data_IF_911778653741
#
_entry.id   IF_911778653741
#
_cell.length_a   1.000
_cell.length_b   1.000
_cell.length_c   1.000
_cell.angle_alpha   90.00
_cell.angle_beta   90.00
_cell.angle_gamma   90.00
#
_symmetry.space_group_name_H-M   'P 1'
#
loop_
_entity.id
_entity.type
_entity.pdbx_description
1 polymer ?
#
# COMPACT_ATOMS: atom_id res chain seq x y z
N UNK A 1 -53.31 -32.62 9.91
CA UNK A 1 -52.50 -32.64 11.09
C UNK A 1 -51.19 -31.98 10.70
N UNK A 2 -50.58 -32.42 9.44
CA UNK A 2 -49.27 -32.29 9.09
C UNK A 2 -48.72 -31.27 8.74
N UNK A 3 -49.71 -30.19 8.03
CA UNK A 3 -49.46 -28.47 7.39
C UNK A 3 -49.20 -27.94 8.45
N UNK A 4 -49.81 -27.49 9.92
CA UNK A 4 -49.78 -26.85 10.90
C UNK A 4 -48.57 -27.50 11.65
N UNK A 5 -47.76 -28.62 11.56
CA UNK A 5 -46.72 -28.63 12.22
C UNK A 5 -45.31 -28.51 11.45
N UNK A 6 -45.32 -28.20 9.74
CA UNK A 6 -44.25 -28.09 8.96
C UNK A 6 -44.56 -26.83 8.89
N UNK A 7 -45.65 -25.89 8.81
CA UNK A 7 -45.38 -24.39 9.49
C UNK A 7 -44.47 -24.31 9.87
N UNK A 8 -44.92 -24.10 11.75
CA UNK A 8 -44.15 -24.17 12.49
C UNK A 8 -42.77 -24.52 12.77
N UNK A 9 -42.45 -25.47 11.57
CA UNK A 9 -40.82 -25.76 11.31
C UNK A 9 -40.17 -24.83 10.81
N UNK A 10 -40.93 -24.29 9.75
CA UNK A 10 -40.37 -22.92 8.78
C UNK A 10 -40.50 -21.90 9.57
N UNK A 11 -41.63 -21.26 10.27
CA UNK A 11 -41.33 -20.53 11.13
C UNK A 11 -40.22 -20.20 11.93
N UNK A 12 -40.04 -21.78 12.80
CA UNK A 12 -38.59 -21.72 13.60
C UNK A 12 -37.72 -21.29 12.38
N UNK A 13 -37.53 -21.84 11.34
CA UNK A 13 -36.04 -21.81 10.73
C UNK A 13 -35.93 -20.51 10.03
N UNK A 14 -36.77 -19.88 9.90
CA UNK A 14 -36.93 -18.24 9.30
C UNK A 14 -36.87 -17.27 10.41
N UNK A 15 -36.58 -17.58 11.43
CA UNK A 15 -36.98 -16.80 13.07
C UNK A 15 -35.10 -16.74 13.22
N UNK A 16 -34.45 -18.46 12.91
CA UNK A 16 -33.50 -18.32 13.41
C UNK A 16 -32.47 -17.93 12.13
N UNK A 17 -32.74 -17.82 10.88
CA UNK A 17 -32.65 -17.00 9.81
C UNK A 17 -32.22 -15.75 10.01
N UNK A 18 -33.23 -15.04 10.35
CA UNK A 18 -33.68 -13.22 10.78
C UNK A 18 -32.36 -12.68 11.61
N UNK A 19 -32.22 -13.50 12.84
CA UNK A 19 -31.65 -13.41 14.18
C UNK A 19 -29.39 -13.66 13.30
N UNK A 20 -29.62 -14.61 12.91
CA UNK A 20 -28.29 -14.81 12.00
C UNK A 20 -27.95 -13.56 11.08
N UNK A 21 -28.78 -13.05 10.19
CA UNK A 21 -28.94 -12.27 9.42
C UNK A 21 -29.11 -10.69 10.25
N UNK A 22 -29.44 -10.51 11.16
CA UNK A 22 -29.17 -9.01 12.29
C UNK A 22 -27.85 -9.11 12.54
N UNK A 23 -27.42 -10.31 13.52
CA UNK A 23 -26.30 -10.45 14.05
C UNK A 23 -25.04 -10.02 12.93
N UNK A 24 -25.16 -10.61 11.66
CA UNK A 24 -24.25 -9.96 10.65
C UNK A 24 -24.49 -8.32 10.32
N UNK A 25 -25.17 -8.23 9.75
CA UNK A 25 -26.13 -6.83 10.30
C UNK A 25 -25.14 -5.73 11.22
N UNK A 26 -25.17 -5.87 12.06
CA UNK A 26 -24.53 -5.33 13.15
C UNK A 26 -23.04 -5.73 13.37
N UNK A 27 -22.63 -6.48 12.96
CA UNK A 27 -21.01 -6.79 12.39
C UNK A 27 -20.33 -5.80 11.43
N UNK A 28 -21.44 -5.91 10.20
CA UNK A 28 -21.09 -4.91 9.18
C UNK A 28 -21.37 -3.41 9.66
N UNK A 29 -22.42 -2.73 10.45
CA UNK A 29 -22.19 -1.45 10.85
C UNK A 29 -21.01 -1.47 11.92
N UNK A 30 -20.24 -2.19 12.40
CA UNK A 30 -19.39 -1.83 13.49
C UNK A 30 -17.81 -1.65 12.03
N UNK A 31 -18.41 -2.50 11.13
CA UNK A 31 -16.90 -2.58 10.57
C UNK A 31 -17.12 -1.53 9.69
N UNK A 32 -18.14 -0.55 9.20
CA UNK A 32 -18.62 1.12 8.69
C UNK A 32 -18.13 1.70 9.53
N UNK A 33 -18.39 1.78 10.62
CA UNK A 33 -18.32 2.55 11.83
C UNK A 33 -16.28 2.47 12.15
N UNK A 34 -15.82 1.82 12.29
CA UNK A 34 -14.37 1.86 12.52
C UNK A 34 -13.95 2.05 11.32
N UNK A 35 -14.08 1.68 10.16
CA UNK A 35 -13.66 2.76 8.92
C UNK A 35 -13.45 3.70 8.94
N UNK A 36 -15.15 4.44 9.18
CA UNK A 36 -15.53 6.00 9.35
C UNK A 36 -14.49 6.52 10.15
N UNK A 37 -14.00 5.51 11.52
CA UNK A 37 -12.88 6.28 11.78
C UNK A 37 -11.57 6.95 11.81
N UNK A 38 -11.39 5.21 11.39
CA UNK A 38 -10.10 5.72 10.21
C UNK A 38 -9.99 6.62 8.97
N UNK A 39 -11.03 6.74 8.18
CA UNK A 39 -11.45 7.57 7.57
C UNK A 39 -11.14 9.09 7.66
N UNK A 40 -11.51 9.31 8.73
CA UNK A 40 -11.70 10.20 9.48
C UNK A 40 -9.83 11.01 9.69
N UNK A 41 -9.45 10.01 10.26
CA UNK A 41 -8.09 9.93 10.87
C UNK A 41 -6.95 10.42 9.11
N UNK A 42 -7.64 9.95 8.24
CA UNK A 42 -6.47 9.83 7.30
C UNK A 42 -7.24 11.62 6.26
N UNK A 43 -8.61 11.60 6.91
CA UNK A 43 -8.51 13.52 6.56
C UNK A 43 -8.03 14.09 7.09
N UNK A 44 -8.24 14.20 8.19
CA UNK A 44 -6.83 14.70 9.26
C UNK A 44 -5.48 15.06 8.83
N UNK A 45 -4.96 13.58 8.41
CA UNK A 45 -3.50 13.69 7.83
C UNK A 45 -3.90 14.27 6.47
N UNK A 46 -4.64 14.14 5.59
CA UNK A 46 -4.76 15.10 4.40
C UNK A 46 -4.30 16.41 4.45
N UNK A 47 -5.50 17.33 5.76
CA UNK A 47 -5.46 18.79 6.10
C UNK A 47 -4.50 19.10 6.05
N UNK A 48 -3.46 18.24 6.55
CA UNK A 48 -1.87 18.50 7.06
C UNK A 48 -0.95 18.10 5.57
N UNK A 49 -1.56 17.32 4.84
CA UNK A 49 -0.93 17.79 3.63
C UNK A 49 -1.07 18.57 2.61
N UNK A 50 -2.23 18.79 2.86
CA UNK A 50 -2.31 20.88 1.87
C UNK A 50 -2.03 21.56 2.27
N UNK A 51 -1.24 22.02 3.83
CA UNK A 51 -0.97 22.97 4.26
C UNK A 51 0.70 22.95 4.17
N UNK A 52 1.60 21.96 3.76
CA UNK A 52 3.05 21.54 3.25
C UNK A 52 2.95 22.21 1.54
N UNK A 53 2.30 22.02 0.93
CA UNK A 53 2.44 22.46 -0.74
C UNK A 53 2.74 23.81 -0.93
N UNK A 54 4.25 23.74 -0.91
CA UNK A 54 4.98 25.13 -0.99
C UNK A 54 6.63 25.03 0.08
N UNK A 55 6.35 23.77 0.78
CA UNK A 55 8.12 23.80 1.77
C UNK A 55 9.19 23.19 1.11
N UNK A 56 10.31 23.48 0.85
CA UNK A 56 11.71 23.05 0.41
C UNK A 56 11.87 21.76 1.04
N UNK A 57 11.03 20.99 1.71
CA UNK A 57 11.04 19.40 2.08
C UNK A 57 10.67 18.45 0.83
N UNK A 58 10.00 18.72 -0.11
CA UNK A 58 9.30 17.79 -1.01
C UNK A 58 10.45 16.66 -1.76
N UNK A 59 11.77 17.06 -1.75
CA UNK A 59 13.04 16.74 -2.22
C UNK A 59 13.84 16.13 -1.36
N UNK A 60 14.32 14.81 -1.74
CA UNK A 60 15.56 14.27 -1.18
C UNK A 60 16.70 15.37 -1.68
N UNK A 61 17.48 15.63 -0.92
CA UNK A 61 18.45 16.09 -1.30
C UNK A 61 19.74 15.81 -2.10
N UNK A 62 19.77 14.41 -1.54
CA UNK A 62 21.22 13.83 -2.11
C UNK A 62 20.57 12.71 -3.45
N UNK A 63 19.58 12.36 -3.34
CA UNK A 63 19.35 11.54 -4.75
C UNK A 63 18.29 12.09 -5.56
N UNK A 64 17.61 13.81 -4.89
CA UNK A 64 16.86 14.20 -5.69
C UNK A 64 15.50 13.54 -6.35
N UNK A 65 15.10 12.31 -5.16
CA UNK A 65 13.77 11.82 -5.24
C UNK A 65 12.54 12.67 -4.23
N UNK A 66 11.56 11.95 -4.57
CA UNK A 66 10.91 12.52 -3.20
C UNK A 66 11.20 12.38 -1.46
N UNK A 67 11.13 13.24 -0.97
CA UNK A 67 11.50 12.68 0.74
C UNK A 67 10.54 11.68 1.27
N UNK A 68 10.76 10.94 2.35
CA UNK A 68 10.58 9.97 3.00
C UNK A 68 9.12 10.24 3.41
N UNK A 69 9.09 11.80 4.10
CA UNK A 69 7.55 12.23 4.14
C UNK A 69 6.60 12.50 2.92
N UNK A 70 7.05 12.95 2.19
CA UNK A 70 6.34 12.68 0.53
C UNK A 70 5.67 12.00 -0.23
N UNK A 71 7.03 10.50 0.20
CA UNK A 71 6.97 9.74 -0.75
C UNK A 71 5.68 8.69 0.02
N UNK A 72 5.56 9.01 1.27
CA UNK A 72 4.40 8.26 2.28
C UNK A 72 3.59 8.68 1.63
N UNK A 73 3.26 10.34 2.09
CA UNK A 73 1.84 10.95 1.47
C UNK A 73 1.22 10.82 0.44
N UNK A 74 2.43 10.15 -0.56
CA UNK A 74 0.96 9.71 -2.43
C UNK A 74 0.95 8.27 -1.74
N UNK A 75 1.79 7.47 -1.22
CA UNK A 75 0.55 5.77 -1.17
C UNK A 75 0.08 6.30 -0.13
N UNK A 76 -0.37 6.94 0.89
CA UNK A 76 -1.66 6.98 1.33
C UNK A 76 -2.78 7.31 0.41
N UNK A 77 -2.49 8.98 -0.34
CA UNK A 77 -3.46 9.30 -1.27
C UNK A 77 -3.63 8.39 -1.82
N UNK A 78 -2.79 7.43 -2.65
CA UNK A 78 -3.30 6.50 -3.43
C UNK A 78 -4.00 5.28 -3.29
N UNK A 79 -3.33 4.60 -1.95
CA UNK A 79 -4.02 3.59 -1.35
C UNK A 79 -5.82 4.05 -1.19
N UNK A 80 -5.82 5.45 -0.51
CA UNK A 80 -7.61 6.16 -0.59
C UNK A 80 -8.23 6.14 -2.05
N UNK A 81 -7.37 6.67 -2.46
CA UNK A 81 -8.03 6.93 -4.28
C UNK A 81 -8.54 5.22 -4.95
N UNK A 82 -7.99 4.58 -4.65
CA UNK A 82 -7.66 2.94 -4.86
C UNK A 82 -8.42 2.06 -4.53
N UNK A 83 -8.87 2.48 -3.00
CA UNK A 83 -10.39 1.81 -2.55
C UNK A 83 -11.47 2.65 -3.14
N UNK A 84 -11.52 3.69 -3.24
CA UNK A 84 -12.47 4.60 -3.70
C UNK A 84 -12.86 4.35 -5.13
N UNK A 85 -12.35 4.26 -6.06
CA UNK A 85 -12.30 4.17 -7.45
C UNK A 85 -12.03 2.55 -8.00
N UNK A 86 -11.90 1.87 -6.73
CA UNK A 86 -11.56 0.22 -7.42
C UNK A 86 -10.57 0.09 -8.13
N UNK A 87 -9.42 0.90 -8.46
CA UNK A 87 -7.64 0.93 -9.04
C UNK A 87 -6.77 -0.09 -8.68
N UNK A 88 -6.10 -0.17 -9.09
CA UNK A 88 -5.16 -1.05 -8.40
C UNK A 88 -3.55 -0.47 -8.34
N UNK A 89 -2.60 -0.74 -6.96
CA UNK A 89 -1.53 0.17 -7.47
C UNK A 89 -0.54 -1.19 -6.54
N UNK A 90 0.63 -0.71 -6.56
CA UNK A 90 1.69 -1.61 -5.84
C UNK A 90 2.79 -0.78 -5.18
N UNK A 91 3.32 -1.57 -4.29
CA UNK A 91 4.62 -0.29 -3.43
C UNK A 91 5.17 -1.82 -3.67
N UNK A 92 6.96 -1.22 -3.90
CA UNK A 92 8.28 -2.06 -4.05
C UNK A 92 9.15 -1.49 -2.74
N UNK A 93 9.70 -2.06 -1.82
CA UNK A 93 10.54 -0.97 -1.01
C UNK A 93 11.79 -2.10 -1.78
N UNK A 94 12.76 -0.99 -1.68
CA UNK A 94 13.95 -1.63 -2.32
C UNK A 94 15.71 -0.78 -1.75
N UNK A 95 16.44 -2.00 -1.17
CA UNK A 95 17.04 -1.69 -0.15
C UNK A 95 18.49 -2.32 -0.40
N UNK A 96 19.40 -1.25 -0.60
CA UNK A 96 20.86 -0.86 -0.49
C UNK A 96 21.48 -2.10 0.91
N UNK A 97 21.92 -3.36 0.46
CA UNK A 97 22.55 -3.88 1.86
C UNK A 97 24.18 -3.74 2.28
N UNK A 98 24.81 -2.44 0.86
CA UNK A 98 25.92 -2.21 1.31
C UNK A 98 26.06 -1.14 0.34
N UNK A 99 25.67 0.43 1.03
CA UNK A 99 25.19 1.68 0.57
C UNK A 99 27.06 2.21 0.99
N UNK A 100 27.98 1.92 0.06
CA UNK A 100 29.47 1.98 0.18
C UNK A 100 29.58 3.93 0.37
N UNK A 101 28.55 4.57 -1.04
CA UNK A 101 29.16 5.72 -0.91
C UNK A 101 27.64 6.50 -1.25
N UNK A 102 27.69 7.74 -1.24
CA UNK A 102 26.23 8.83 -1.43
C UNK A 102 25.90 8.43 -3.18
N UNK A 103 27.41 8.17 -3.81
CA UNK A 103 26.85 7.96 -5.17
C UNK A 103 26.51 6.87 -5.60
N UNK A 104 26.07 5.80 -4.96
CA UNK A 104 25.48 4.50 -5.35
C UNK A 104 24.10 4.89 -4.92
N UNK A 105 23.98 5.47 -4.07
CA UNK A 105 22.34 5.76 -3.67
C UNK A 105 21.78 6.69 -4.76
N UNK A 106 22.22 7.75 -5.24
CA UNK A 106 22.10 8.65 -6.59
C UNK A 106 22.28 7.68 -7.42
N UNK A 107 22.67 6.73 -7.86
CA UNK A 107 22.96 5.90 -8.99
C UNK A 107 21.66 5.36 -9.16
N UNK A 108 21.09 4.39 -7.87
CA UNK A 108 19.84 3.14 -7.98
C UNK A 108 18.87 4.48 -7.38
N UNK A 109 18.95 5.81 -7.04
CA UNK A 109 17.57 6.51 -7.75
C UNK A 109 17.49 6.86 -8.91
N UNK A 110 18.46 7.18 -9.59
CA UNK A 110 18.44 7.68 -11.38
C UNK A 110 18.19 5.77 -11.92
N UNK A 111 18.29 4.88 -11.68
CA UNK A 111 17.90 3.81 -11.97
C UNK A 111 16.70 3.88 -12.04
N UNK A 112 15.89 3.16 -10.87
CA UNK A 112 14.66 3.43 -10.27
C UNK A 112 13.51 4.23 -11.50
N UNK A 113 14.12 6.15 -11.35
CA UNK A 113 13.35 6.39 -11.93
C UNK A 113 13.31 6.31 -13.66
N UNK A 114 14.08 5.50 -14.11
CA UNK A 114 14.05 5.29 -15.43
C UNK A 114 13.69 3.86 -15.84
N UNK A 115 13.33 2.94 -14.57
CA UNK A 115 12.23 1.76 -14.54
C UNK A 115 11.13 1.89 -14.96
N UNK A 116 10.94 3.17 -13.83
CA UNK A 116 9.28 3.33 -13.59
C UNK A 116 8.80 4.31 -14.97
N UNK A 117 7.43 4.24 -14.64
CA UNK A 117 6.92 5.39 -15.81
C UNK A 117 6.81 6.71 -14.98
N UNK A 118 7.30 7.96 -15.29
CA UNK A 118 6.95 8.84 -14.80
C UNK A 118 6.42 9.84 -15.72
N UNK A 119 5.56 10.78 -15.16
CA UNK A 119 4.93 10.53 -13.83
C UNK A 119 4.09 10.01 -12.84
N UNK A 120 3.25 9.12 -13.71
CA UNK A 120 2.33 8.21 -13.04
C UNK A 120 2.56 7.14 -11.95
N UNK A 121 4.19 6.59 -11.75
CA UNK A 121 4.67 6.12 -10.92
C UNK A 121 5.85 6.95 -10.10
N UNK A 122 5.73 6.58 -8.64
CA UNK A 122 6.82 7.77 -7.88
C UNK A 122 7.74 6.87 -7.26
N UNK A 123 9.07 7.65 -7.10
CA UNK A 123 10.14 6.76 -6.23
C UNK A 123 10.46 7.95 -5.29
N UNK A 124 10.50 7.44 -4.06
CA UNK A 124 10.69 8.34 -2.84
C UNK A 124 12.07 7.72 -1.97
N UNK A 125 13.12 8.62 -1.25
CA UNK A 125 13.57 7.70 -0.31
C UNK A 125 13.14 7.55 1.03
N UNK A 126 13.02 6.00 1.10
CA UNK A 126 12.11 6.08 2.39
C UNK A 126 13.36 6.28 3.78
N UNK A 127 14.25 5.59 3.69
CA UNK A 127 15.29 5.36 4.66
C UNK A 127 16.75 5.55 4.05
N UNK A 128 17.51 5.74 5.12
CA UNK A 128 19.08 6.06 4.50
C UNK A 128 19.49 4.96 3.30
N UNK A 129 19.14 3.91 3.58
CA UNK A 129 19.82 2.76 2.44
C UNK A 129 18.19 2.24 1.50
N UNK A 130 17.19 2.39 1.94
CA UNK A 130 16.30 2.11 1.44
C UNK A 130 14.94 2.88 0.65
N UNK A 131 14.42 2.69 -0.73
CA UNK A 131 13.41 3.67 -1.86
C UNK A 131 12.55 2.89 -1.46
N UNK A 132 11.34 3.82 -1.68
CA UNK A 132 10.09 3.09 -2.37
C UNK A 132 9.29 3.66 -2.97
N UNK A 133 9.14 2.36 -3.74
CA UNK A 133 8.52 3.06 -5.21
C UNK A 133 6.88 2.61 -5.38
N UNK A 134 6.37 3.53 -5.94
CA UNK A 134 4.87 3.36 -5.90
C UNK A 134 4.31 3.10 -7.64
N UNK A 135 3.80 2.03 -7.28
CA UNK A 135 3.33 2.37 -9.01
C UNK A 135 2.15 2.27 -8.80
N UNK A 136 1.06 3.12 -10.06
CA UNK A 136 0.05 3.13 -10.06
C UNK A 136 -0.96 2.22 -11.19
N UNK A 137 -2.08 2.20 -11.26
CA UNK A 137 -2.62 1.38 -12.56
C UNK A 137 -1.89 -0.24 -12.77
N UNK A 138 -1.78 -0.84 -11.96
CA UNK A 138 -0.78 -1.74 -12.05
C UNK A 138 -1.44 -3.36 -11.85
N UNK A 139 -1.73 -4.10 -12.62
CA UNK A 139 -2.14 -5.34 -12.36
C UNK A 139 -0.84 -6.61 -11.61
N UNK A 140 -1.69 -7.11 -10.69
CA UNK A 140 -1.27 -7.93 -9.55
C UNK A 140 -0.09 -9.04 -10.71
N UNK A 141 -0.64 -9.75 -11.50
CA UNK A 141 0.29 -10.20 -12.65
C UNK A 141 1.80 -9.60 -13.12
N UNK A 142 1.73 -8.18 -13.45
CA UNK A 142 2.58 -7.52 -13.83
C UNK A 142 3.51 -7.37 -13.02
N UNK A 143 3.12 -7.24 -11.61
CA UNK A 143 4.26 -7.07 -10.64
C UNK A 143 5.53 -8.01 -10.51
N UNK A 144 5.73 -9.03 -10.81
CA UNK A 144 6.66 -9.77 -10.47
C UNK A 144 7.49 -9.52 -11.98
N UNK A 145 7.08 -8.95 -12.90
CA UNK A 145 8.04 -8.41 -14.00
C UNK A 145 8.71 -7.29 -13.81
N UNK A 146 7.77 -6.01 -12.86
CA UNK A 146 8.77 -4.83 -12.53
C UNK A 146 9.71 -5.72 -11.55
N UNK A 147 9.82 -6.51 -10.64
CA UNK A 147 10.54 -6.18 -9.34
C UNK A 147 12.14 -7.38 -10.45
N UNK A 148 11.74 -8.01 -11.21
CA UNK A 148 12.67 -9.12 -12.19
C UNK A 148 13.38 -8.03 -13.19
N UNK A 149 12.73 -7.05 -13.83
CA UNK A 149 13.26 -5.81 -14.43
C UNK A 149 14.36 -4.89 -13.55
N UNK A 150 13.90 -4.75 -11.88
CA UNK A 150 14.38 -4.10 -11.14
C UNK A 150 15.89 -4.72 -10.56
N UNK A 151 15.78 -5.88 -10.29
CA UNK A 151 16.45 -7.26 -10.25
C UNK A 151 17.64 -7.24 -11.09
N UNK A 152 17.31 -7.29 -12.45
CA UNK A 152 17.74 -7.70 -13.85
C UNK A 152 18.83 -6.05 -13.88
N UNK A 153 18.33 -5.29 -13.69
CA UNK A 153 18.68 -3.91 -14.21
C UNK A 153 19.90 -3.37 -13.40
N UNK A 154 19.29 -3.77 -12.06
CA UNK A 154 20.25 -3.18 -10.70
C UNK A 154 21.56 -4.56 -10.85
N UNK A 155 22.24 -4.91 -11.11
CA UNK A 155 23.19 -5.94 -11.48
C UNK A 155 24.89 -5.10 -10.61
N UNK A 156 24.78 -3.79 -12.17
CA UNK A 156 25.49 -3.26 -11.85
C UNK A 156 25.50 -2.15 -10.40
N UNK A 157 24.75 -1.94 -10.20
CA UNK A 157 24.22 -1.03 -8.45
C UNK A 157 25.01 -2.02 -7.33
N UNK A 158 25.22 -2.83 -7.16
CA UNK A 158 25.50 -3.71 -5.98
C UNK A 158 24.69 -4.62 -5.76
N UNK A 159 24.44 -5.38 -4.56
CA UNK A 159 23.54 -6.18 -3.81
C UNK A 159 22.44 -5.37 -3.43
N UNK A 160 20.75 -6.06 -3.84
CA UNK A 160 19.86 -4.97 -3.63
C UNK A 160 18.51 -6.20 -3.28
N UNK A 161 18.17 -5.75 -1.95
CA UNK A 161 16.58 -6.61 -2.03
C UNK A 161 15.49 -5.97 -2.02
N UNK A 162 15.16 -6.70 -2.25
CA UNK A 162 13.56 -5.85 -3.33
C UNK A 162 12.12 -7.03 -2.03
N UNK A 163 11.06 -5.73 -1.78
CA UNK A 163 10.08 -6.66 -0.84
C UNK A 163 8.57 -5.88 -1.93
N UNK A 164 7.75 -6.04 -2.39
CA UNK A 164 6.86 -6.02 -3.16
C UNK A 164 5.74 -6.38 -2.92
N UNK A 165 4.29 -5.45 -3.01
CA UNK A 165 3.10 -5.83 -2.57
C UNK A 165 1.82 -5.24 -3.42
N UNK A 166 0.72 -5.67 -3.85
CA UNK A 166 0.20 -5.00 -4.98
C UNK A 166 -1.39 -5.39 -3.64
N UNK A 167 -2.23 -3.75 -4.16
CA UNK A 167 -3.20 -3.50 -3.79
C UNK A 167 -4.44 -3.91 -4.94
N UNK A 168 -5.38 -4.22 -4.46
CA UNK A 168 -6.32 -4.90 -3.47
C UNK A 168 -5.48 -6.23 -3.04
N UNK A 169 -5.58 -7.00 -1.98
CA UNK A 169 -5.10 -7.74 -1.22
C UNK A 169 -6.39 -8.46 -0.12
N UNK A 170 -6.44 -9.53 0.46
CA UNK A 170 -7.35 -9.89 1.08
C UNK A 170 -7.57 -9.50 2.50
N UNK A 171 -6.55 -9.48 3.02
CA UNK A 171 -6.12 -8.05 4.20
C UNK A 171 -5.45 -6.70 4.46
N UNK A 172 -5.45 -5.82 3.14
CA UNK A 172 -4.31 -4.88 2.93
C UNK A 172 -4.91 -4.02 4.36
N UNK A 173 -4.12 -3.91 4.99
CA UNK A 173 -3.71 -2.81 5.87
C UNK A 173 -2.66 -2.12 5.64
N UNK A 174 -2.45 -0.73 5.09
CA UNK A 174 -1.37 -0.23 4.90
C UNK A 174 -0.09 -0.18 5.78
N UNK A 175 -0.50 0.36 7.51
CA UNK A 175 0.77 0.11 8.32
C UNK A 175 1.35 -1.33 8.25
N UNK A 176 0.63 -2.31 8.34
CA UNK A 176 0.86 -3.56 8.91
C UNK A 176 1.68 -4.01 7.47
N UNK A 177 1.49 -3.57 6.10
CA UNK A 177 2.11 -3.66 4.61
C UNK A 177 3.45 -3.07 4.99
N UNK A 178 3.82 -2.17 5.11
CA UNK A 178 4.80 -1.09 5.17
C UNK A 178 6.10 -1.84 6.41
N UNK A 179 5.34 -1.74 7.98
CA UNK A 179 6.05 -2.84 8.75
C UNK A 179 6.58 -4.51 7.75
N UNK A 180 5.39 -5.35 7.70
CA UNK A 180 6.04 -6.59 6.85
C UNK A 180 6.86 -6.13 5.59
N UNK A 181 6.84 -5.64 5.03
CA UNK A 181 7.79 -4.92 3.71
C UNK A 181 9.52 -4.95 4.60
N UNK A 182 9.25 -3.84 5.66
CA UNK A 182 10.55 -3.15 6.51
C UNK A 182 11.29 -4.83 6.97
N UNK A 183 10.51 -5.36 7.61
CA UNK A 183 11.02 -6.72 8.11
C UNK A 183 11.88 -7.99 7.13
N UNK A 184 10.75 -8.40 6.08
CA UNK A 184 11.01 -8.59 5.13
C UNK A 184 12.52 -8.63 4.47
N UNK A 185 12.79 -7.02 4.13
CA UNK A 185 13.95 -6.38 3.76
C UNK A 185 15.54 -6.51 4.96
N UNK A 186 15.11 -6.46 6.17
CA UNK A 186 15.96 -6.75 7.35
C UNK A 186 16.14 -8.34 7.17
N UNK A 187 15.14 -9.34 7.18
CA UNK A 187 15.82 -10.79 7.84
C UNK A 187 15.96 -11.62 6.71
N UNK A 188 15.89 -11.67 5.14
CA UNK A 188 16.12 -12.46 3.88
C UNK A 188 16.84 -11.53 3.16
#
# INVERSE_FOLDING_TARGET
>A
MDDKETLLKKISMLQDQIESYKAREAQMEQMIMEYNEFIKKQFEVYDDFIKDIGSSRLIDPVTRVYSNEHIMKLVTYYHQKAFEEGTSYAILMVRLQSPQEEQSLVNVAKFLKRVIRIPMDSVGRYSDDTFLVLLTDIKEDDMPKVVQRIENGAKDLGPLRIAARSYPSEDFNLENIISSMEEELLNG
#
